data_IF_023999899267
#
_entry.id   IF_023999899267
#
_cell.length_a   1.000
_cell.length_b   1.000
_cell.length_c   1.000
_cell.angle_alpha   90.00
_cell.angle_beta   90.00
_cell.angle_gamma   90.00
#
_symmetry.space_group_name_H-M   'P 1'
#
loop_
_entity.id
_entity.type
_entity.pdbx_description
1 polymer ?
#
# COMPACT_ATOMS: atom_id res chain seq x y z
N UNK A 1 8.03 10.18 -1.82
CA UNK A 1 7.51 11.87 -1.22
C UNK A 1 8.24 12.57 -2.32
N UNK A 2 9.49 12.55 -2.48
CA UNK A 2 10.17 13.61 -3.42
C UNK A 2 9.60 13.41 -4.42
N UNK A 3 9.68 11.98 -5.04
CA UNK A 3 8.61 11.52 -6.63
C UNK A 3 7.69 12.73 -6.02
N UNK A 4 6.43 12.63 -6.05
CA UNK A 4 5.68 12.87 -5.57
C UNK A 4 4.98 14.47 -5.74
N UNK A 5 6.45 15.20 -4.95
CA UNK A 5 6.51 16.52 -5.22
C UNK A 5 7.27 16.98 -6.67
N UNK A 6 7.97 16.28 -6.94
CA UNK A 6 8.52 16.19 -8.28
C UNK A 6 7.92 16.09 -9.59
N UNK A 7 6.59 15.25 -9.13
CA UNK A 7 5.58 15.20 -10.29
C UNK A 7 4.19 16.51 -9.97
N UNK A 8 4.55 17.31 -8.98
CA UNK A 8 3.53 17.85 -8.46
C UNK A 8 2.23 17.63 -8.07
N UNK A 9 2.64 16.03 -7.50
CA UNK A 9 1.16 15.49 -6.72
C UNK A 9 1.39 15.95 -5.32
N UNK A 10 0.75 16.49 -4.90
CA UNK A 10 0.20 16.57 -3.59
C UNK A 10 0.03 14.99 -2.66
N UNK A 11 0.90 15.00 -1.73
CA UNK A 11 0.59 14.01 -0.80
C UNK A 11 -0.56 14.27 0.33
N UNK A 12 -1.31 13.76 0.35
CA UNK A 12 -2.51 13.62 1.01
C UNK A 12 -2.05 12.68 2.20
N UNK A 13 -2.11 13.03 3.29
CA UNK A 13 -1.80 12.24 4.47
C UNK A 13 -2.89 10.76 4.87
N UNK A 14 -3.62 10.60 4.42
CA UNK A 14 -4.99 9.78 4.26
C UNK A 14 -4.54 8.59 3.58
N UNK A 15 -3.90 8.81 2.84
CA UNK A 15 -2.90 7.56 2.14
C UNK A 15 -1.53 7.03 2.12
N UNK A 16 -1.47 7.55 3.97
CA UNK A 16 -0.39 7.05 4.77
C UNK A 16 -0.66 6.29 5.89
N UNK A 17 -0.24 4.72 5.68
CA UNK A 17 -0.76 4.14 6.49
C UNK A 17 1.01 3.79 7.36
N UNK A 18 0.55 3.34 8.59
CA UNK A 18 2.39 3.22 9.51
C UNK A 18 1.70 1.80 9.49
N UNK A 19 3.74 1.70 9.24
CA UNK A 19 3.53 -0.14 10.27
C UNK A 19 5.22 -0.44 10.68
N UNK A 20 5.51 -1.56 10.95
CA UNK A 20 6.32 -2.02 11.49
C UNK A 20 6.70 -3.12 11.30
N UNK A 21 7.40 -3.12 10.15
CA UNK A 21 8.08 -3.67 9.48
C UNK A 21 7.85 -4.93 9.17
N UNK A 22 6.60 -5.72 9.84
CA UNK A 22 6.44 -6.93 9.69
C UNK A 22 4.72 -7.32 8.91
N UNK A 23 5.07 -8.61 8.75
CA UNK A 23 3.80 -9.18 7.78
C UNK A 23 2.47 -8.96 8.08
N UNK A 24 2.09 -8.88 9.13
CA UNK A 24 1.38 -8.19 9.47
C UNK A 24 0.94 -6.98 9.68
N UNK A 25 1.59 -6.10 9.90
CA UNK A 25 1.72 -4.72 9.93
C UNK A 25 1.47 -4.39 8.26
N UNK A 26 1.96 -5.16 7.51
CA UNK A 26 1.97 -4.61 6.39
C UNK A 26 0.52 -5.12 5.24
N UNK A 27 -0.29 -6.10 6.56
CA UNK A 27 -1.49 -6.77 6.09
C UNK A 27 -2.21 -5.51 6.31
N UNK A 28 -2.32 -5.00 7.76
CA UNK A 28 -3.53 -4.38 8.31
C UNK A 28 -3.06 -3.03 7.72
N UNK A 29 -1.85 -2.62 7.14
CA UNK A 29 -2.02 -0.85 6.60
C UNK A 29 -3.05 -1.05 5.21
N UNK A 30 -2.38 -2.06 4.35
CA UNK A 30 -3.16 -2.26 3.43
C UNK A 30 -4.70 -2.25 3.56
N UNK A 31 -5.26 -2.43 4.90
CA UNK A 31 -6.67 -2.78 4.63
C UNK A 31 -7.08 -1.25 5.26
N UNK A 32 -6.32 -0.71 6.15
CA UNK A 32 -7.06 0.79 6.36
C UNK A 32 -6.71 1.77 4.90
N UNK A 33 -5.44 1.63 4.06
CA UNK A 33 -5.58 2.02 2.73
C UNK A 33 -7.13 2.09 1.81
N UNK A 34 -7.57 0.29 1.78
CA UNK A 34 -8.32 0.44 0.67
C UNK A 34 -10.12 0.27 2.14
N UNK A 35 -9.77 0.77 3.01
CA UNK A 35 -11.35 1.70 3.93
C UNK A 35 -11.32 3.11 3.50
N UNK A 36 -10.66 3.38 2.84
CA UNK A 36 -10.60 4.97 2.64
C UNK A 36 -11.95 4.64 1.37
N UNK A 37 -12.67 5.94 1.21
CA UNK A 37 -13.99 6.58 0.52
C UNK A 37 -13.55 6.68 -1.16
N UNK A 38 -12.18 6.89 -1.39
CA UNK A 38 -11.60 6.47 -2.89
C UNK A 38 -10.37 5.74 -2.16
N UNK A 39 -10.12 4.05 -2.51
CA UNK A 39 -9.08 3.22 -2.41
C UNK A 39 -8.19 3.49 -3.47
N UNK A 40 -6.41 3.42 -2.85
CA UNK A 40 -5.39 3.63 -3.69
C UNK A 40 -5.26 2.35 -5.17
N UNK A 41 -4.82 2.73 -6.14
CA UNK A 41 -4.94 1.97 -6.57
C UNK A 41 -3.54 0.91 -7.16
N UNK A 42 -2.39 1.88 -6.09
CA UNK A 42 -1.33 1.37 -6.15
C UNK A 42 -0.57 1.51 -4.70
N UNK A 43 -0.14 1.03 -3.95
CA UNK A 43 0.85 1.20 -2.64
C UNK A 43 2.17 0.46 -2.78
N UNK A 44 2.78 1.57 -2.39
CA UNK A 44 3.98 1.72 -1.83
C UNK A 44 4.55 1.16 -0.71
N UNK A 45 5.48 0.24 -0.41
CA UNK A 45 5.73 -0.59 1.13
C UNK A 45 7.00 -0.23 1.28
N UNK A 46 7.34 0.10 2.49
CA UNK A 46 8.78 0.56 2.89
C UNK A 46 9.77 -0.92 2.93
N UNK A 47 9.27 -2.07 3.10
CA UNK A 47 9.93 -3.31 3.33
C UNK A 47 9.38 -4.58 1.92
N UNK A 48 10.07 -5.14 1.57
CA UNK A 48 9.40 -6.63 0.75
C UNK A 48 8.57 -7.32 1.75
N UNK A 49 9.05 -7.51 3.34
CA UNK A 49 7.80 -8.73 4.25
C UNK A 49 6.63 -7.85 4.46
N UNK A 50 6.48 -6.46 4.24
CA UNK A 50 5.12 -5.73 4.53
C UNK A 50 4.31 -5.92 3.24
N UNK A 51 5.35 -5.58 1.68
CA UNK A 51 4.64 -6.15 0.46
C UNK A 51 4.01 -7.48 0.31
N UNK A 52 4.97 -8.20 1.09
CA UNK A 52 4.26 -9.57 1.15
C UNK A 52 2.52 -9.81 1.44
N UNK A 53 2.74 -9.21 3.10
CA UNK A 53 1.71 -9.01 3.98
C UNK A 53 0.89 -8.09 3.10
N UNK A 54 0.90 -6.95 2.94
CA UNK A 54 -0.40 -6.18 1.68
C UNK A 54 -0.70 -7.51 0.43
N UNK A 55 0.29 -7.80 -0.08
CA UNK A 55 -0.27 -8.77 -1.43
C UNK A 55 -0.86 -9.78 -0.74
N UNK A 56 -1.17 -10.48 0.38
CA UNK A 56 -1.92 -11.47 1.28
C UNK A 56 -3.41 -10.92 1.28
N UNK A 57 -3.07 -9.64 2.00
CA UNK A 57 -4.31 -9.06 2.12
C UNK A 57 -5.16 -9.11 0.76
N UNK A 58 -4.53 -7.90 -0.26
CA UNK A 58 -5.15 -8.18 -1.56
C UNK A 58 -5.58 -9.67 -1.66
N UNK A 59 -5.14 -10.71 -2.07
CA UNK A 59 -5.83 -11.93 -2.52
C UNK A 59 -6.68 -12.56 -1.70
N UNK A 60 -6.50 -11.78 -0.21
CA UNK A 60 -7.72 -12.07 0.74
C UNK A 60 -9.22 -11.16 0.36
N UNK A 61 -8.91 -10.33 -0.12
CA UNK A 61 -10.05 -8.91 -0.47
C UNK A 61 -10.57 -9.34 -1.77
N UNK A 62 -10.10 -10.46 -2.66
CA UNK A 62 -10.65 -10.81 -4.14
C UNK A 62 -9.60 -9.95 -5.22
N UNK A 63 -8.61 -8.95 -4.78
CA UNK A 63 -7.94 -8.16 -5.64
C UNK A 63 -6.96 -8.55 -6.44
N UNK A 64 -6.62 -8.59 -7.51
CA UNK A 64 -6.37 -9.26 -8.61
C UNK A 64 -5.12 -8.01 -8.79
N UNK A 65 -3.63 -8.45 -8.27
CA UNK A 65 -2.72 -7.79 -8.59
C UNK A 65 -1.76 -8.09 -9.79
N UNK A 66 -1.41 -7.30 -10.88
CA UNK A 66 -1.33 -5.93 -10.76
C UNK A 66 -2.64 -5.20 -11.18
N UNK A 67 -3.54 -5.90 -11.67
CA UNK A 67 -5.24 -5.31 -12.65
C UNK A 67 -5.72 -3.89 -11.48
N UNK A 68 -6.19 -4.71 -10.55
CA UNK A 68 -7.11 -3.70 -9.71
C UNK A 68 -6.37 -3.32 -8.48
N UNK A 69 -5.17 -4.09 -7.73
CA UNK A 69 -4.19 -2.98 -6.89
C UNK A 69 -2.75 -3.46 -7.35
N UNK A 70 -1.81 -1.88 -7.58
CA UNK A 70 0.04 -2.47 -8.03
C UNK A 70 0.61 -2.34 -6.61
N UNK A 71 1.08 -3.46 -6.42
CA UNK A 71 1.83 -3.44 -5.12
C UNK A 71 3.37 -2.94 -5.19
N UNK A 72 4.61 -2.48 -4.63
CA UNK A 72 5.42 -2.21 -5.18
C UNK A 72 6.64 -2.39 -3.41
N UNK A 73 7.32 -3.29 -3.53
CA UNK A 73 8.44 -3.43 -2.40
C UNK A 73 9.41 -3.29 -2.46
N UNK A 74 9.65 -2.25 -1.13
CA UNK A 74 11.63 -2.13 -1.13
C UNK A 74 12.49 -2.78 -0.24
N UNK A 75 13.43 -3.04 -0.64
CA UNK A 75 14.84 -3.54 0.32
C UNK A 75 14.89 -2.63 1.69
#
# INVERSE_FOLDING_TARGET
MQALRRSGITVDPHYIARGNFTFEAGANALEQLLSQPVPPTAVFCHSDVMALGALSLAKRRGLKVPDDLSIVGLR
#
